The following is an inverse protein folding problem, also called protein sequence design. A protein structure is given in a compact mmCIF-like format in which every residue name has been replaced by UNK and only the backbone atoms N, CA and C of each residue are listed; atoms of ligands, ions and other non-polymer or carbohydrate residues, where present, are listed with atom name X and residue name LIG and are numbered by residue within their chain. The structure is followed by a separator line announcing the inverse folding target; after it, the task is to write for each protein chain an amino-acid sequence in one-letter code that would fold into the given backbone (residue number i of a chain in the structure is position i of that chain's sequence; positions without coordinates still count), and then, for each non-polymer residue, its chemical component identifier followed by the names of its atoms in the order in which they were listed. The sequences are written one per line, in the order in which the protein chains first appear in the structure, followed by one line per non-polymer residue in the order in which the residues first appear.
data_IF_520848272417
#
_entry.id   IF_520848272417
#
_cell.length_a   1.000
_cell.length_b   1.000
_cell.length_c   1.000
_cell.angle_alpha   90.00
_cell.angle_beta   90.00
_cell.angle_gamma   90.00
#
_symmetry.space_group_name_H-M   'P 1'
#
loop_
_entity.id
_entity.type
_entity.pdbx_description
1 polymer ?
#
# COMPACT_ATOMS: atom_id res chain seq x y z
N UNK A 1 -10.88 -5.96 -16.83
CA UNK A 1 -11.47 -5.01 -16.61
C UNK A 1 -11.88 -3.91 -17.91
N UNK A 2 -10.54 -3.68 -17.96
CA UNK A 2 -10.23 -1.75 -19.50
C UNK A 2 -10.46 -2.80 -20.85
N UNK A 3 -10.06 -4.25 -20.87
CA UNK A 3 -10.28 -4.99 -22.23
C UNK A 3 -11.85 -5.01 -22.75
N UNK A 4 -12.64 -5.65 -21.08
CA UNK A 4 -13.80 -6.33 -21.42
C UNK A 4 -15.14 -5.02 -21.44
N UNK A 5 -14.38 -3.35 -21.23
CA UNK A 5 -15.63 -2.61 -21.74
C UNK A 5 -14.88 -2.25 -23.04
N UNK A 6 -14.04 -2.15 -23.49
CA UNK A 6 -13.28 -1.87 -24.37
C UNK A 6 -13.87 -2.39 -25.41
N UNK A 7 -14.05 -3.65 -25.67
CA UNK A 7 -15.12 -4.96 -26.11
C UNK A 7 -16.31 -4.97 -26.02
N UNK A 8 -17.32 -3.93 -25.54
CA UNK A 8 -18.40 -4.14 -25.43
C UNK A 8 -19.03 -4.59 -24.44
N UNK A 9 -18.15 -5.89 -23.57
CA UNK A 9 -18.76 -6.96 -22.80
C UNK A 9 -19.46 -6.27 -21.85
N UNK A 10 -19.18 -5.03 -21.28
CA UNK A 10 -19.72 -4.17 -19.79
C UNK A 10 -20.05 -2.53 -20.25
N UNK A 11 -20.99 -2.48 -20.14
CA UNK A 11 -21.31 -1.18 -20.36
C UNK A 11 -20.54 0.20 -20.12
N UNK A 12 -20.04 -0.01 -18.74
CA UNK A 12 -18.59 0.75 -17.73
C UNK A 12 -18.09 -0.17 -17.25
N UNK A 13 -17.12 0.90 -16.77
CA UNK A 13 -15.98 -0.14 -15.71
C UNK A 13 -16.52 -0.01 -14.29
N UNK A 14 -17.45 0.34 -13.90
CA UNK A 14 -18.49 -0.18 -12.80
C UNK A 14 -19.33 -1.38 -12.50
N UNK A 15 -20.19 -1.72 -14.19
CA UNK A 15 -20.47 -2.50 -14.94
C UNK A 15 -19.93 -3.64 -14.24
N UNK A 16 -18.63 -3.41 -14.97
CA UNK A 16 -17.52 -4.83 -15.08
C UNK A 16 -16.70 -4.90 -13.85
N UNK A 17 -16.71 -4.04 -13.06
CA UNK A 17 -16.11 -4.57 -11.32
C UNK A 17 -17.24 -5.50 -10.60
N UNK A 18 -18.57 -4.61 -10.87
CA UNK A 18 -19.89 -5.10 -10.13
C UNK A 18 -19.84 -7.12 -10.24
N UNK A 19 -19.35 -6.96 -11.71
CA UNK A 19 -19.49 -8.60 -12.53
C UNK A 19 -18.72 -9.24 -12.14
N UNK A 20 -17.52 -8.91 -12.35
CA UNK A 20 -16.01 -9.48 -12.53
C UNK A 20 -15.04 -9.72 -11.12
N UNK A 21 -15.64 -8.31 -9.88
CA UNK A 21 -14.84 -8.94 -8.76
C UNK A 21 -15.51 -9.53 -7.64
N UNK A 22 -14.92 -9.90 -6.40
CA UNK A 22 -15.71 -10.60 -5.54
C UNK A 22 -14.81 -10.82 -4.44
N UNK A 23 -15.19 -10.38 -3.36
CA UNK A 23 -13.95 -10.47 -2.14
C UNK A 23 -14.01 -12.05 -1.85
N UNK A 24 -12.61 -11.98 -1.61
CA UNK A 24 -12.18 -13.51 -1.77
C UNK A 24 -12.13 -13.77 -0.01
N UNK A 25 -11.46 -12.60 0.46
CA UNK A 25 -11.42 -12.92 2.42
C UNK A 25 -11.66 -11.16 3.51
N UNK A 26 -12.44 -11.54 3.94
CA UNK A 26 -13.03 -9.77 4.66
C UNK A 26 -11.83 -10.85 5.94
N UNK A 27 -10.93 -9.42 6.68
CA UNK A 27 -9.74 -9.66 7.99
C UNK A 27 -10.79 -8.60 8.76
N UNK A 28 -10.94 -8.76 10.05
CA UNK A 28 -11.24 -7.60 11.07
C UNK A 28 -10.11 -7.12 11.91
N UNK A 29 -9.93 -6.13 12.29
CA UNK A 29 -8.67 -5.79 13.33
C UNK A 29 -8.74 -6.79 14.40
N UNK A 30 -7.73 -7.21 14.98
CA UNK A 30 -7.52 -7.93 16.22
C UNK A 30 -7.14 -6.90 17.19
N UNK A 31 -7.59 -6.28 18.28
CA UNK A 31 -7.53 -5.20 18.88
C UNK A 31 -6.00 -5.38 19.59
N UNK A 32 -5.50 -6.51 20.48
CA UNK A 32 -4.28 -7.19 20.68
C UNK A 32 -3.49 -6.64 19.94
N UNK A 33 -3.32 -7.33 18.13
CA UNK A 33 -2.20 -6.86 17.31
C UNK A 33 -2.34 -5.04 17.18
N UNK A 34 -3.54 -4.69 16.81
CA UNK A 34 -3.30 -3.44 17.00
C UNK A 34 -2.63 -2.56 17.86
N UNK A 35 -2.66 -2.70 18.70
CA UNK A 35 -1.74 -1.88 20.18
C UNK A 35 -0.66 -2.33 20.34
N UNK A 36 -0.41 -3.70 19.66
CA UNK A 36 1.03 -4.08 19.36
C UNK A 36 2.14 -3.15 18.32
N UNK A 37 1.37 -3.26 17.16
CA UNK A 37 1.87 -2.27 16.10
C UNK A 37 1.62 -1.00 16.06
N UNK A 38 0.75 -0.70 17.03
CA UNK A 38 0.99 1.21 17.63
C UNK A 38 2.28 1.60 18.75
N UNK A 39 2.04 0.34 19.70
CA UNK A 39 3.64 0.62 20.16
C UNK A 39 4.68 0.48 19.46
N UNK A 40 5.08 -0.49 18.53
CA UNK A 40 6.25 -0.46 17.35
C UNK A 40 5.96 0.53 16.76
N UNK A 41 5.15 1.16 15.73
CA UNK A 41 5.00 2.61 15.16
C UNK A 41 5.58 3.81 16.12
N UNK A 42 4.78 3.77 17.08
CA UNK A 42 5.31 5.59 17.51
C UNK A 42 6.41 5.25 18.48
N UNK A 43 7.07 4.11 19.07
CA UNK A 43 8.29 3.75 20.08
C UNK A 43 9.38 3.91 18.83
N UNK A 44 9.60 2.73 17.95
CA UNK A 44 10.38 2.68 16.78
C UNK A 44 10.35 3.09 15.72
N UNK A 45 9.67 2.98 14.80
CA UNK A 45 9.32 2.95 12.91
C UNK A 45 9.63 4.83 13.15
N UNK A 46 8.58 5.58 13.66
CA UNK A 46 8.36 6.99 13.51
C UNK A 46 9.35 7.61 13.92
N UNK A 47 9.98 7.27 15.40
CA UNK A 47 11.65 8.40 15.39
C UNK A 47 12.81 7.83 14.62
N UNK A 48 12.46 6.12 14.47
CA UNK A 48 14.05 5.99 13.29
C UNK A 48 13.96 6.52 11.75
N UNK A 49 12.73 6.64 11.40
CA UNK A 49 12.48 7.14 10.06
C UNK A 49 13.08 8.26 9.58
N UNK A 50 12.69 9.58 10.64
CA UNK A 50 13.73 10.78 10.52
C UNK A 50 15.50 10.63 10.72
N UNK A 51 15.72 9.61 11.50
CA UNK A 51 16.91 9.39 11.62
C UNK A 51 17.66 8.83 10.33
N UNK A 52 16.95 7.49 9.27
CA UNK A 52 17.45 6.75 8.24
C UNK A 52 17.51 7.69 7.92
N UNK A 53 16.56 8.59 6.86
CA UNK A 53 16.32 9.23 5.92
C UNK A 53 17.61 10.61 5.37
N UNK A 54 18.41 10.72 5.80
CA UNK A 54 19.40 11.57 5.92
C UNK A 54 20.62 10.80 5.54
N UNK A 55 20.60 9.68 6.28
CA UNK A 55 21.58 8.45 5.96
C UNK A 55 21.35 7.84 4.43
N UNK A 56 20.38 7.62 3.91
CA UNK A 56 19.68 7.07 2.55
C UNK A 56 20.17 8.36 1.38
N UNK A 57 19.83 9.93 2.10
CA UNK A 57 20.53 10.19 0.75
C UNK A 57 21.49 10.79 1.03
N UNK A 58 22.59 10.29 1.61
CA UNK A 58 23.75 10.49 1.56
C UNK A 58 24.44 9.53 0.74
N UNK A 59 23.57 7.96 0.90
CA UNK A 59 23.81 6.84 0.22
C UNK A 59 23.47 7.33 -1.01
N UNK A 60 22.34 7.71 -1.49
CA UNK A 60 21.85 8.35 -3.45
C UNK A 60 22.68 9.03 -3.29
N UNK A 61 23.22 10.39 -2.69
CA UNK A 61 24.23 11.51 -3.82
C UNK A 61 25.85 10.80 -3.88
N UNK A 62 26.07 9.93 -3.10
CA UNK A 62 27.38 8.92 -3.09
C UNK A 62 27.37 8.28 -4.36
N UNK A 63 26.21 7.36 -4.90
CA UNK A 63 25.85 6.32 -5.69
C UNK A 63 25.43 6.81 -6.96
N UNK A 64 25.13 8.22 -6.62
CA UNK A 64 24.30 8.93 -8.38
C UNK A 64 22.88 8.10 -8.60
N UNK A 65 22.17 7.10 -7.91
CA UNK A 65 21.09 6.83 -7.71
C UNK A 65 20.09 7.87 -8.03
N UNK A 66 19.71 7.77 -9.67
CA UNK A 66 17.84 8.43 -9.83
C UNK A 66 17.09 8.13 -8.76
N UNK A 67 15.88 9.07 -8.47
CA UNK A 67 15.08 9.26 -7.54
C UNK A 67 13.86 7.89 -7.79
#
# INVERSE_FOLDING_TARGET
MAAAVGLGLHADSSAAVARMTRVARWFEPQAQAADLYDQLYAQVYRPLYPRLRPLFQRIRAITGYPA
#
